data_IF_592758613986
#
_entry.id   IF_592758613986
#
_cell.length_a   1.000
_cell.length_b   1.000
_cell.length_c   1.000
_cell.angle_alpha   90.00
_cell.angle_beta   90.00
_cell.angle_gamma   90.00
#
_symmetry.space_group_name_H-M   'P 1'
#
loop_
_entity.id
_entity.type
_entity.pdbx_description
1 polymer ?
#
# COMPACT_ATOMS: atom_id res chain seq x y z
N UNK A 1 -21.98 -17.30 -0.80
CA UNK A 1 -21.78 -15.64 -0.49
C UNK A 1 -20.68 -15.62 0.64
N UNK A 2 -19.59 -14.81 0.01
CA UNK A 2 -18.56 -14.65 0.55
C UNK A 2 -19.01 -14.17 2.31
N UNK A 3 -18.20 -14.76 3.63
CA UNK A 3 -19.07 -14.07 5.04
C UNK A 3 -18.23 -13.03 4.98
N UNK A 4 -18.96 -11.87 5.42
CA UNK A 4 -18.03 -10.48 5.69
C UNK A 4 -16.99 -10.44 6.53
N UNK A 5 -15.93 -9.81 6.73
CA UNK A 5 -14.73 -10.16 7.73
C UNK A 5 -15.16 -9.39 8.57
N UNK A 6 -14.29 -9.86 9.90
CA UNK A 6 -14.70 -9.38 11.59
C UNK A 6 -14.63 -8.24 11.45
N UNK A 7 -13.65 -7.41 11.17
CA UNK A 7 -13.32 -6.10 11.58
C UNK A 7 -13.08 -5.16 9.93
N UNK A 8 -12.79 -4.04 10.17
CA UNK A 8 -12.62 -2.96 9.25
C UNK A 8 -10.88 -3.55 8.58
N UNK A 9 -11.46 -3.54 6.98
CA UNK A 9 -10.59 -3.25 6.30
C UNK A 9 -9.41 -2.13 6.41
N UNK A 10 -7.87 -2.78 5.62
CA UNK A 10 -6.96 -2.23 5.91
C UNK A 10 -6.76 -0.92 4.52
N UNK A 11 -7.45 -1.75 3.61
CA UNK A 11 -7.46 -1.86 2.22
C UNK A 11 -8.97 -1.69 1.92
N UNK A 12 -9.59 -0.58 0.85
CA UNK A 12 -10.84 -0.05 0.26
C UNK A 12 -10.77 -0.27 -1.16
N UNK A 13 -11.65 -0.72 -2.10
CA UNK A 13 -11.51 -0.65 -3.33
C UNK A 13 -12.38 0.01 -4.11
N UNK A 14 -12.28 1.03 -4.42
CA UNK A 14 -13.58 1.66 -5.10
C UNK A 14 -14.05 0.81 -6.57
N UNK A 15 -15.55 1.40 -6.40
CA UNK A 15 -16.15 0.31 -7.27
C UNK A 15 -16.46 -1.00 -7.29
N UNK A 16 -16.15 -1.46 -6.11
CA UNK A 16 -16.76 -2.88 -5.42
C UNK A 16 -17.45 -2.29 -4.15
N UNK A 17 -18.56 -3.83 -3.94
CA UNK A 17 -19.52 -3.65 -2.80
C UNK A 17 -18.53 -3.89 -1.49
N UNK A 18 -18.13 -3.05 -0.41
CA UNK A 18 -17.37 -2.84 0.85
C UNK A 18 -18.10 -3.83 1.80
N UNK A 19 -17.99 -4.52 2.48
CA UNK A 19 -18.92 -5.24 3.30
C UNK A 19 -18.25 -5.91 4.46
N UNK A 20 -18.52 -5.85 5.81
CA UNK A 20 -17.53 -6.50 7.10
C UNK A 20 -18.51 -6.49 7.95
N UNK A 21 -18.58 -6.96 9.35
CA UNK A 21 -18.86 -7.02 10.63
C UNK A 21 -17.96 -6.64 11.57
N UNK A 22 -18.61 -5.87 12.25
CA UNK A 22 -18.53 -5.31 13.21
C UNK A 22 -19.02 -5.76 14.72
N UNK A 23 -18.56 -5.98 16.11
CA UNK A 23 -18.60 -6.25 17.00
C UNK A 23 -18.50 -5.46 18.26
N UNK A 24 -19.08 -4.50 18.87
CA UNK A 24 -18.47 -3.61 19.89
C UNK A 24 -19.50 -4.03 21.16
N UNK A 25 -18.61 -4.64 22.03
CA UNK A 25 -19.35 -4.99 23.61
C UNK A 25 -20.04 -3.98 24.29
N UNK A 26 -19.27 -2.83 24.40
CA UNK A 26 -19.95 -1.76 24.98
C UNK A 26 -20.92 -1.01 24.70
N UNK A 27 -21.15 -1.08 23.28
CA UNK A 27 -22.25 -0.23 22.55
C UNK A 27 -23.21 -1.27 21.40
N UNK A 28 -23.62 -2.15 21.83
CA UNK A 28 -24.43 -3.19 20.57
C UNK A 28 -25.39 -2.19 20.06
N UNK A 29 -25.56 -2.85 18.43
CA UNK A 29 -26.48 -2.46 17.63
C UNK A 29 -27.79 -2.23 17.85
N UNK A 30 -28.14 -3.19 18.95
CA UNK A 30 -29.77 -2.62 19.26
C UNK A 30 -29.78 -1.71 19.87
N UNK A 31 -28.73 -0.43 20.35
CA UNK A 31 -29.24 0.64 21.01
C UNK A 31 -28.42 1.72 20.76
N UNK A 32 -27.00 1.37 19.85
CA UNK A 32 -26.18 2.49 19.39
C UNK A 32 -26.26 2.14 17.56
N UNK A 33 -26.19 3.34 16.66
CA UNK A 33 -25.80 3.32 15.42
C UNK A 33 -24.30 3.38 15.03
N UNK A 34 -23.60 3.04 14.61
CA UNK A 34 -22.23 3.01 14.07
C UNK A 34 -22.24 3.61 12.60
N UNK A 35 -21.98 5.02 12.49
CA UNK A 35 -21.52 5.68 11.52
C UNK A 35 -20.20 5.85 10.83
N UNK A 36 -19.95 5.35 10.35
CA UNK A 36 -18.00 5.78 9.83
C UNK A 36 -18.19 6.85 8.90
N UNK A 37 -17.01 7.36 8.82
CA UNK A 37 -16.51 8.83 8.11
C UNK A 37 -15.46 8.73 7.49
N UNK A 38 -15.44 8.78 5.96
CA UNK A 38 -14.43 8.85 5.69
C UNK A 38 -13.91 10.37 5.27
N UNK A 39 -12.72 11.02 5.19
CA UNK A 39 -12.07 11.96 4.87
C UNK A 39 -10.73 12.21 4.48
N UNK A 40 -10.56 13.03 3.27
CA UNK A 40 -9.84 13.06 2.05
C UNK A 40 -9.12 14.50 1.95
N UNK A 41 -7.91 14.89 2.38
CA UNK A 41 -7.55 16.35 2.29
C UNK A 41 -7.80 17.00 0.65
N UNK A 42 -8.87 18.09 1.24
CA UNK A 42 -9.70 18.78 0.25
C UNK A 42 -10.80 18.45 -0.64
N UNK A 43 -11.22 17.16 0.05
CA UNK A 43 -12.52 16.58 -0.42
C UNK A 43 -13.20 16.82 0.71
N UNK A 44 -14.94 16.99 0.43
CA UNK A 44 -15.88 16.51 1.59
C UNK A 44 -16.15 15.49 2.07
N UNK A 45 -16.26 15.77 3.21
CA UNK A 45 -16.12 14.41 4.11
C UNK A 45 -17.13 13.46 3.61
N UNK A 46 -17.13 12.11 3.83
CA UNK A 46 -18.59 11.29 3.08
C UNK A 46 -18.56 10.45 4.38
N UNK A 47 -19.94 10.28 4.70
CA UNK A 47 -20.65 8.62 5.40
C UNK A 47 -21.23 7.57 4.86
N UNK A 48 -21.09 6.62 5.83
CA UNK A 48 -22.05 5.62 6.02
C UNK A 48 -22.27 4.97 7.14
N UNK A 49 -23.64 4.48 7.52
CA UNK A 49 -23.82 3.98 8.59
C UNK A 49 -23.82 2.42 8.71
N UNK A 50 -23.60 1.57 9.48
CA UNK A 50 -23.80 0.29 9.63
C UNK A 50 -25.18 0.06 10.04
N UNK A 51 -25.77 -1.24 9.71
CA UNK A 51 -26.79 -1.89 9.87
C UNK A 51 -27.14 -2.75 11.26
N UNK A 52 -27.88 -2.68 11.90
CA UNK A 52 -27.96 -4.04 13.31
C UNK A 52 -28.20 -5.26 12.43
N UNK A 53 -27.23 -5.80 12.60
CA UNK A 53 -27.41 -7.73 12.80
C UNK A 53 -27.00 -8.13 14.07
N UNK A 54 -28.31 -7.98 15.35
CA UNK A 54 -28.29 -8.63 16.31
C UNK A 54 -27.46 -7.85 17.25
N UNK A 55 -26.55 -8.07 18.06
CA UNK A 55 -25.91 -6.63 18.84
C UNK A 55 -24.60 -6.49 17.75
N UNK A 56 -24.60 -6.90 16.48
CA UNK A 56 -22.96 -6.49 16.08
C UNK A 56 -23.87 -5.84 14.91
N UNK A 57 -22.82 -4.65 14.01
CA UNK A 57 -22.97 -4.14 13.02
C UNK A 57 -22.68 -4.89 11.31
N UNK A 58 -23.52 -4.37 11.16
CA UNK A 58 -23.36 -4.98 9.30
C UNK A 58 -22.96 -3.68 8.17
N UNK A 59 -21.98 -3.66 7.75
CA UNK A 59 -21.48 -2.67 7.37
C UNK A 59 -21.64 -3.58 5.79
N UNK A 60 -22.86 -2.56 4.98
CA UNK A 60 -22.75 -2.17 3.60
C UNK A 60 -22.81 -1.25 2.40
N UNK A 61 -21.80 -0.84 2.04
CA UNK A 61 -21.63 0.08 0.65
C UNK A 61 -21.47 -0.82 -0.39
N UNK A 62 -22.96 0.08 -1.04
CA UNK A 62 -23.25 -0.25 -2.75
C UNK A 62 -21.80 -0.30 -3.29
N UNK A 63 -21.31 -0.99 -4.79
CA UNK A 63 -20.66 -0.61 -5.52
C UNK A 63 -20.78 0.72 -6.62
N UNK A 64 -21.96 1.09 -6.67
CA UNK A 64 -22.55 2.12 -7.35
C UNK A 64 -21.70 3.52 -6.24
N UNK A 65 -22.06 3.63 -5.11
CA UNK A 65 -21.58 4.61 -3.93
C UNK A 65 -19.82 4.80 -4.04
N UNK A 66 -19.44 3.38 -3.92
CA UNK A 66 -18.18 3.14 -4.14
C UNK A 66 -16.94 3.76 -5.24
N UNK A 67 -17.91 3.75 -5.99
CA UNK A 67 -17.07 4.01 -7.52
C UNK A 67 -17.12 5.46 -7.17
N UNK A 68 -17.77 6.60 -6.51
CA UNK A 68 -17.80 8.07 -6.25
C UNK A 68 -16.53 7.99 -5.27
N UNK A 69 -15.44 7.19 -4.93
CA UNK A 69 -14.23 8.02 -3.89
C UNK A 69 -13.32 7.71 -5.49
N UNK A 70 -12.63 8.99 -4.84
CA UNK A 70 -11.30 9.01 -5.81
C UNK A 70 -10.26 7.95 -4.89
N UNK A 71 -9.31 7.36 -5.17
CA UNK A 71 -7.79 6.55 -5.02
C UNK A 71 -7.36 7.77 -3.98
N UNK A 72 -6.55 7.07 -3.05
CA UNK A 72 -5.48 7.68 -1.86
C UNK A 72 -6.06 7.33 -0.49
N UNK A 73 -5.32 8.18 0.59
CA UNK A 73 -5.31 7.81 1.51
C UNK A 73 -6.41 8.78 2.22
N UNK A 74 -7.41 8.08 3.35
CA UNK A 74 -8.54 9.25 3.69
C UNK A 74 -8.30 8.85 5.53
N UNK A 75 -8.54 9.92 6.23
CA UNK A 75 -9.29 9.68 7.96
C UNK A 75 -10.39 8.61 7.72
N UNK A 76 -10.15 7.23 8.33
CA UNK A 76 -11.39 6.12 8.00
C UNK A 76 -11.66 6.35 9.94
N UNK A 77 -13.03 7.26 10.56
CA UNK A 77 -13.07 7.52 11.68
C UNK A 77 -14.62 6.69 12.28
N UNK A 78 -14.81 5.94 13.27
CA UNK A 78 -16.13 5.36 13.13
C UNK A 78 -16.72 6.07 14.88
N UNK A 79 -17.65 6.29 14.75
CA UNK A 79 -18.75 6.76 15.55
C UNK A 79 -19.56 6.13 16.24
N UNK A 80 -19.82 5.65 17.05
CA UNK A 80 -21.19 5.23 17.83
C UNK A 80 -22.47 6.10 18.56
N UNK A 81 -23.69 6.55 17.92
CA UNK A 81 -24.50 7.44 18.33
C UNK A 81 -25.69 7.10 19.05
N UNK A 82 -25.96 7.60 20.48
CA UNK A 82 -27.19 7.02 20.61
C UNK A 82 -28.21 8.32 21.15
N UNK A 83 -29.42 8.98 20.27
CA UNK A 83 -29.90 10.34 20.89
C UNK A 83 -28.91 11.62 20.42
N UNK A 84 -28.40 12.38 21.50
CA UNK A 84 -27.52 13.38 21.69
C UNK A 84 -26.11 12.91 21.86
N UNK A 85 -25.90 11.64 22.22
CA UNK A 85 -24.10 11.40 22.68
C UNK A 85 -24.01 11.00 21.25
N UNK A 86 -22.10 10.89 21.08
CA UNK A 86 -21.74 10.66 20.40
C UNK A 86 -20.08 9.95 20.44
N UNK A 87 -19.90 9.12 20.37
CA UNK A 87 -18.66 8.31 20.96
C UNK A 87 -17.41 7.82 20.10
N UNK A 88 -16.51 8.17 20.15
CA UNK A 88 -15.35 7.55 18.53
C UNK A 88 -14.81 6.00 19.19
N UNK A 89 -14.88 5.21 18.75
CA UNK A 89 -15.16 3.89 18.94
C UNK A 89 -13.59 3.52 17.71
N UNK A 90 -13.42 4.18 16.61
CA UNK A 90 -12.40 3.95 15.63
C UNK A 90 -11.95 4.78 14.92
N UNK A 91 -10.49 4.66 15.20
CA UNK A 91 -9.75 5.89 14.21
C UNK A 91 -8.42 5.29 13.54
N UNK A 92 -8.51 5.59 12.12
CA UNK A 92 -7.30 4.44 11.29
C UNK A 92 -6.77 5.57 10.27
N UNK A 93 -6.43 5.36 9.74
CA UNK A 93 -5.90 5.92 8.34
C UNK A 93 -6.00 4.82 6.98
N UNK A 94 -6.71 4.92 6.22
CA UNK A 94 -7.32 3.74 5.12
C UNK A 94 -6.92 3.89 3.75
N UNK A 95 -6.20 3.21 3.17
CA UNK A 95 -6.02 3.61 1.95
C UNK A 95 -7.41 3.13 0.95
N UNK A 96 -7.75 3.68 0.31
CA UNK A 96 -8.55 3.60 -0.99
C UNK A 96 -7.93 3.26 -2.44
N UNK A 97 -7.89 2.17 -3.37
CA UNK A 97 -7.66 2.08 -4.36
C UNK A 97 -8.01 2.05 -5.60
N UNK A 98 -8.08 2.67 -6.61
CA UNK A 98 -8.67 3.01 -7.94
C UNK A 98 -9.79 1.78 -7.80
N UNK A 99 -11.10 2.12 -8.85
CA UNK A 99 -11.57 1.79 -9.18
C UNK A 99 -11.08 0.42 -10.33
N UNK A 100 -10.69 -0.56 -10.66
CA UNK A 100 -10.14 -1.28 -11.66
C UNK A 100 -10.86 -1.40 -13.11
N UNK A 101 -12.23 -1.19 -13.08
CA UNK A 101 -12.97 -0.90 -14.62
C UNK A 101 -12.86 0.28 -14.79
N UNK A 102 -11.83 1.23 -14.56
CA UNK A 102 -12.21 2.78 -15.02
C UNK A 102 -10.56 2.51 -15.43
N UNK A 103 -10.68 1.72 -16.83
CA UNK A 103 -9.28 1.84 -17.29
C UNK A 103 -8.87 2.94 -18.12
N UNK A 104 -9.14 4.59 -17.51
CA UNK A 104 -8.34 5.53 -18.87
C UNK A 104 -7.12 5.84 -18.47
N UNK A 105 -6.58 5.49 -17.03
CA UNK A 105 -5.34 6.01 -16.36
C UNK A 105 -4.82 5.45 -15.34
N UNK A 106 -5.26 4.14 -15.07
CA UNK A 106 -4.40 3.77 -13.99
C UNK A 106 -3.08 3.28 -14.43
N UNK A 107 -1.89 3.24 -13.75
CA UNK A 107 -0.90 3.26 -13.94
C UNK A 107 -0.59 2.47 -12.76
N UNK A 108 -0.41 1.21 -12.37
CA UNK A 108 -0.16 0.22 -12.02
C UNK A 108 1.10 0.27 -10.69
N UNK A 109 2.31 0.69 -11.58
CA UNK A 109 3.62 0.89 -11.43
C UNK A 109 4.21 1.87 -10.26
N UNK A 110 4.42 1.68 -9.33
CA UNK A 110 4.82 2.31 -8.17
C UNK A 110 6.33 3.71 -8.72
N UNK A 111 6.01 5.24 -7.99
CA UNK A 111 6.85 6.38 -8.16
C UNK A 111 8.16 5.61 -8.70
N UNK A 112 9.13 5.20 -7.92
CA UNK A 112 10.21 4.80 -8.44
C UNK A 112 10.20 4.19 -9.64
N UNK A 113 9.44 2.78 -10.08
CA UNK A 113 9.70 2.45 -11.74
C UNK A 113 9.22 3.46 -12.81
N UNK A 114 7.81 4.34 -12.27
CA UNK A 114 8.01 5.38 -13.39
C UNK A 114 9.02 6.41 -13.68
N UNK A 115 9.68 6.96 -12.52
CA UNK A 115 11.14 7.68 -12.71
C UNK A 115 11.88 6.89 -13.32
N UNK A 116 12.38 5.81 -12.68
CA UNK A 116 13.35 4.87 -13.75
C UNK A 116 13.40 4.53 -14.81
N UNK A 117 12.20 4.52 -15.55
CA UNK A 117 11.55 4.66 -16.80
C UNK A 117 11.55 5.86 -17.54
N UNK A 118 11.65 6.43 -17.22
CA UNK A 118 11.69 8.34 -17.27
C UNK A 118 13.25 8.82 -17.62
N UNK A 119 14.00 8.07 -16.56
CA UNK A 119 15.57 8.49 -17.05
C UNK A 119 16.28 7.39 -18.11
N UNK A 120 15.79 6.55 -18.02
CA UNK A 120 15.89 5.44 -19.00
C UNK A 120 16.09 6.05 -20.67
N UNK A 121 14.20 6.58 -20.64
CA UNK A 121 14.09 6.70 -21.72
C UNK A 121 14.98 8.60 -22.13
N UNK A 122 15.16 8.90 -21.02
CA UNK A 122 15.97 10.49 -21.44
C UNK A 122 17.25 10.17 -21.47
N UNK A 123 18.24 9.01 -20.78
CA UNK A 123 19.64 8.82 -21.18
C UNK A 123 19.55 8.41 -22.79
N UNK A 124 18.68 7.21 -23.11
CA UNK A 124 18.68 6.90 -24.46
C UNK A 124 18.49 7.69 -25.59
N UNK A 125 17.35 8.80 -25.22
CA UNK A 125 17.46 9.91 -26.20
C UNK A 125 18.43 10.99 -26.41
N UNK A 126 19.50 11.10 -25.20
CA UNK A 126 20.83 11.76 -25.25
C UNK A 126 21.88 11.01 -26.20
N UNK A 127 21.77 9.78 -26.59
CA UNK A 127 23.10 8.86 -26.95
C UNK A 127 23.24 9.41 -28.61
N UNK A 128 21.95 9.82 -29.37
CA UNK A 128 22.26 10.37 -31.03
C UNK A 128 22.58 11.56 -31.11
N UNK A 129 22.34 12.43 -29.53
CA UNK A 129 22.13 14.02 -29.90
C UNK A 129 23.45 14.71 -29.22
N UNK A 130 23.70 14.03 -28.54
CA UNK A 130 25.74 14.76 -27.68
C UNK A 130 25.61 16.30 -27.38
N UNK A 131 24.33 17.02 -27.48
CA UNK A 131 24.51 18.28 -27.28
C UNK A 131 24.11 18.50 -25.29
N UNK A 132 24.90 18.75 -24.88
CA UNK A 132 24.48 19.13 -23.32
C UNK A 132 23.72 20.77 -22.97
N UNK A 133 23.71 21.30 -23.87
CA UNK A 133 23.44 22.48 -23.59
C UNK A 133 23.31 22.96 -25.23
N UNK A 134 22.30 24.02 -25.45
CA UNK A 134 22.04 24.67 -26.50
C UNK A 134 21.32 26.15 -26.49
N UNK A 135 21.97 27.53 -27.00
CA UNK A 135 21.49 28.95 -26.80
C UNK A 135 20.17 28.93 -27.92
N UNK A 136 18.99 29.21 -27.44
CA UNK A 136 18.11 30.07 -28.80
C UNK A 136 18.06 31.69 -27.99
N UNK A 137 17.94 32.55 -28.84
CA UNK A 137 17.06 34.01 -28.37
C UNK A 137 18.18 34.62 -27.30
N UNK A 138 19.09 34.04 -27.01
CA UNK A 138 19.62 34.75 -25.60
C UNK A 138 19.42 34.33 -24.28
N UNK A 139 18.42 32.87 -24.44
CA UNK A 139 18.62 31.95 -23.40
C UNK A 139 18.78 30.38 -23.12
N UNK A 140 20.15 30.02 -22.17
CA UNK A 140 20.88 29.00 -22.46
C UNK A 140 20.10 28.20 -21.81
N UNK A 141 19.88 26.71 -22.32
CA UNK A 141 19.02 25.72 -21.74
C UNK A 141 20.08 24.39 -21.67
N UNK A 142 20.46 24.73 -20.36
CA UNK A 142 21.34 23.34 -19.94
C UNK A 142 20.41 22.21 -19.85
N UNK A 143 20.93 20.82 -20.00
CA UNK A 143 20.29 19.81 -19.88
C UNK A 143 21.03 19.13 -18.39
N UNK A 144 20.80 18.52 -17.48
CA UNK A 144 21.05 17.54 -16.23
C UNK A 144 22.35 16.82 -17.06
N UNK A 145 23.60 17.07 -16.53
CA UNK A 145 24.49 16.72 -16.82
C UNK A 145 24.56 15.02 -16.59
N UNK A 146 24.68 14.13 -18.01
CA UNK A 146 24.49 12.51 -17.85
C UNK A 146 25.00 11.86 -16.32
N UNK A 147 25.93 12.19 -15.95
CA UNK A 147 26.29 11.40 -14.73
C UNK A 147 26.03 11.61 -13.71
N UNK A 148 24.64 12.89 -13.35
CA UNK A 148 23.61 13.22 -12.68
C UNK A 148 22.40 11.92 -12.99
N UNK A 149 21.89 12.08 -13.83
CA UNK A 149 20.97 11.08 -14.60
C UNK A 149 21.37 9.56 -14.08
N UNK A 150 22.70 9.03 -14.08
CA UNK A 150 22.91 8.07 -13.73
C UNK A 150 23.07 7.89 -12.30
N UNK A 151 23.34 8.79 -11.44
CA UNK A 151 23.25 8.85 -10.12
C UNK A 151 22.08 8.62 -9.71
N UNK A 152 21.03 9.55 -10.13
CA UNK A 152 19.73 9.28 -9.98
C UNK A 152 18.98 7.86 -10.80
N UNK A 153 19.45 7.12 -11.13
CA UNK A 153 18.89 6.03 -12.07
C UNK A 153 19.58 5.04 -10.96
N UNK A 154 20.62 4.80 -10.49
CA UNK A 154 20.94 3.82 -9.62
C UNK A 154 19.79 4.73 -8.56
N UNK A 155 19.78 5.37 -7.43
CA UNK A 155 18.89 5.53 -6.51
C UNK A 155 17.51 4.43 -6.65
N UNK A 156 17.06 5.51 -7.91
CA UNK A 156 15.25 4.75 -8.11
C UNK A 156 15.34 2.88 -8.28
N UNK A 157 16.37 2.73 -9.12
CA UNK A 157 16.66 1.21 -9.10
C UNK A 157 16.57 0.39 -7.80
N UNK A 158 17.31 1.05 -6.80
CA UNK A 158 17.81 0.59 -5.86
C UNK A 158 16.37 0.36 -5.22
N UNK A 159 15.44 1.21 -4.68
CA UNK A 159 14.52 1.94 -4.53
C UNK A 159 13.12 0.17 -4.86
N UNK A 160 13.25 0.49 -6.34
CA UNK A 160 12.34 -0.66 -6.60
C UNK A 160 12.93 -1.76 -6.56
N UNK A 161 14.25 -2.01 -6.22
CA UNK A 161 14.50 -3.35 -5.71
C UNK A 161 14.20 -3.68 -4.20
N UNK A 162 14.18 -2.58 -3.50
CA UNK A 162 13.28 -2.79 -2.12
C UNK A 162 12.02 -2.89 -2.04
N UNK A 163 11.29 -2.49 -2.81
CA UNK A 163 9.85 -2.09 -2.91
C UNK A 163 9.37 -3.46 -3.40
N UNK A 164 10.19 -4.20 -4.56
CA UNK A 164 10.30 -5.94 -5.05
C UNK A 164 10.30 -6.96 -4.03
N UNK A 165 11.44 -7.17 -3.08
CA UNK A 165 11.94 -7.41 -1.82
C UNK A 165 10.60 -7.25 -0.57
N UNK A 166 10.16 -6.21 -0.35
CA UNK A 166 9.19 -5.97 0.61
C UNK A 166 7.84 -6.78 0.09
N UNK A 167 7.85 -6.83 -1.51
CA UNK A 167 6.29 -7.55 -1.73
C UNK A 167 6.43 -9.14 -1.63
N UNK A 168 7.97 -9.49 -1.65
CA UNK A 168 8.14 -10.87 -1.78
C UNK A 168 7.82 -11.35 -0.57
N UNK A 169 8.26 -10.65 0.47
CA UNK A 169 8.20 -10.82 2.15
C UNK A 169 6.56 -10.56 2.12
N UNK A 170 5.99 -9.68 1.79
CA UNK A 170 4.65 -9.86 2.33
C UNK A 170 3.81 -11.10 1.32
N UNK A 171 3.86 -11.62 0.18
CA UNK A 171 3.88 -12.93 -0.28
C UNK A 171 4.24 -14.16 0.09
N UNK A 172 4.72 -14.01 1.66
CA UNK A 172 5.21 -15.68 2.08
C UNK A 172 6.52 -16.00 1.08
N UNK A 173 6.97 -14.90 0.01
CA UNK A 173 8.36 -15.59 -0.53
C UNK A 173 9.96 -15.18 0.04
N UNK A 174 10.40 -16.30 0.21
CA UNK A 174 11.42 -15.81 1.19
C UNK A 174 12.26 -14.48 -0.16
N UNK A 175 12.79 -13.66 0.69
CA UNK A 175 13.74 -12.44 0.20
C UNK A 175 14.86 -13.02 0.38
N UNK A 176 15.88 -13.10 -0.32
CA UNK A 176 17.51 -13.10 0.10
C UNK A 176 18.34 -14.36 -0.73
N UNK A 177 19.50 -14.49 -1.01
CA UNK A 177 20.39 -15.17 -1.52
C UNK A 177 20.52 -15.93 -0.30
N UNK A 178 20.08 -17.60 -0.42
CA UNK A 178 20.82 -18.32 0.90
C UNK A 178 22.37 -18.48 1.12
N UNK A 179 22.21 -17.41 2.56
CA UNK A 179 24.07 -17.37 2.81
C UNK A 179 24.17 -18.97 3.28
N UNK A 180 24.78 -20.19 2.40
CA UNK A 180 25.62 -20.86 3.29
C UNK A 180 26.35 -20.68 3.76
N UNK A 181 26.75 -20.91 4.96
CA UNK A 181 27.39 -20.84 5.94
C UNK A 181 27.91 -22.48 6.04
N UNK A 182 28.97 -22.66 5.63
CA UNK A 182 29.68 -24.04 5.78
C UNK A 182 30.71 -24.05 7.19
N UNK A 183 30.27 -24.08 8.17
CA UNK A 183 31.37 -24.21 9.21
C UNK A 183 32.38 -25.74 8.96
N UNK A 184 33.46 -25.06 8.35
CA UNK A 184 34.63 -26.05 8.36
C UNK A 184 35.04 -26.75 9.84
N UNK A 185 35.11 -27.77 9.78
CA UNK A 185 35.70 -28.68 11.71
C UNK A 185 36.82 -28.26 10.90
N UNK A 186 37.64 -27.55 12.28
CA UNK A 186 39.03 -27.74 11.91
C UNK A 186 39.67 -29.34 12.37
N UNK A 187 40.33 -29.66 11.10
CA UNK A 187 41.08 -31.01 11.22
C UNK A 187 41.74 -30.95 12.26
N UNK A 188 41.51 -31.66 13.41
CA UNK A 188 42.66 -31.85 14.44
C UNK A 188 41.67 -32.89 15.72
N UNK A 189 40.51 -32.59 15.73
CA UNK A 189 40.19 -33.04 16.71
C UNK A 189 39.12 -34.41 16.80
N UNK A 190 39.85 -35.54 17.35
CA UNK A 190 39.76 -36.55 17.19
C UNK A 190 39.02 -37.27 18.72
N UNK A 191 37.96 -36.82 18.29
CA UNK A 191 36.57 -37.22 19.56
C UNK A 191 36.57 -38.54 19.59
N UNK A 192 37.55 -39.80 20.63
CA UNK A 192 37.20 -41.16 20.85
C UNK A 192 35.80 -41.01 21.48
N UNK A 193 34.97 -41.84 20.67
CA UNK A 193 33.44 -42.29 20.94
C UNK A 193 33.34 -43.17 22.50
N UNK A 194 32.78 -41.68 23.29
CA UNK A 194 32.42 -42.59 24.59
C UNK A 194 31.32 -43.34 24.03
N UNK A 195 30.97 -44.91 24.30
CA UNK A 195 30.04 -45.98 24.44
C UNK A 195 29.33 -45.83 25.07
N UNK A 196 28.16 -45.24 25.40
CA UNK A 196 27.54 -45.72 26.88
C UNK A 196 26.78 -47.08 26.32
N UNK A 197 27.15 -48.19 27.32
CA UNK A 197 26.65 -49.39 27.32
C UNK A 197 25.63 -49.41 28.40
N UNK A 198 24.24 -49.33 28.12
CA UNK A 198 22.69 -50.07 28.72
C UNK A 198 21.98 -49.22 28.84
#
# INVERSE_FOLDING_TARGET
MAEPKAYEPEKLTAGVTWKWKKTISDYPASEWTLTYYLRKDGATATSFSATADGDSYLVTVAAATTAAYASGIYDFIGWVIKGTEKLEVFNSMIEVLPNPTNSSSYDPRSHARRVMELLEAAMEGRVPNGMESYSIGGRSINKIPLNQLLELYEKYKQDVVMEEQAERLVNGRRSGKNIGVRFNRPSGINVQGYSYIN
#
